data_IF_331710149754
#
_entry.id   IF_331710149754
#
_cell.length_a   1.000
_cell.length_b   1.000
_cell.length_c   1.000
_cell.angle_alpha   90.00
_cell.angle_beta   90.00
_cell.angle_gamma   90.00
#
_symmetry.space_group_name_H-M   'P 1'
#
loop_
_entity.id
_entity.type
_entity.pdbx_description
1 polymer ?
#
# COMPACT_ATOMS: atom_id res chain seq x y z
N UNK A 1 -10.01 32.84 2.55
CA UNK A 1 -9.17 32.05 3.71
C UNK A 1 -7.63 31.80 3.09
N UNK A 2 -6.81 32.13 3.67
CA UNK A 2 -5.80 31.73 3.07
C UNK A 2 -5.27 30.66 3.43
N UNK A 3 -4.11 29.38 2.31
CA UNK A 3 -4.28 28.37 1.64
C UNK A 3 -3.28 27.67 2.68
N UNK A 4 -3.33 26.64 2.94
CA UNK A 4 -2.07 25.62 3.37
C UNK A 4 -2.42 24.18 2.77
N UNK A 5 -0.96 24.40 2.05
CA UNK A 5 -0.82 22.97 0.77
C UNK A 5 -0.57 22.36 1.79
N UNK A 6 -0.93 21.15 1.79
CA UNK A 6 -0.04 19.79 2.61
C UNK A 6 0.94 18.79 1.27
N UNK A 7 1.96 18.88 1.25
CA UNK A 7 2.69 17.85 0.68
C UNK A 7 3.15 16.40 1.56
N UNK A 8 2.52 15.26 1.07
CA UNK A 8 2.58 14.17 1.85
C UNK A 8 2.31 12.56 1.43
N UNK A 9 3.06 11.61 1.87
CA UNK A 9 2.70 10.41 1.45
C UNK A 9 0.80 9.78 1.85
N UNK A 10 0.52 9.24 1.20
CA UNK A 10 -1.13 8.63 1.51
C UNK A 10 -0.85 7.45 2.10
N UNK A 11 -2.11 6.64 3.36
CA UNK A 11 -2.53 5.75 3.55
C UNK A 11 -1.51 5.11 4.22
N UNK A 12 -1.23 3.71 4.37
CA UNK A 12 -0.25 2.78 4.93
C UNK A 12 1.09 2.57 4.04
N UNK A 13 1.40 3.71 4.79
CA UNK A 13 3.28 3.44 4.08
C UNK A 13 4.42 2.94 5.09
N UNK A 14 5.04 1.97 4.59
CA UNK A 14 6.32 0.91 5.38
C UNK A 14 7.60 2.18 5.17
N UNK A 15 8.29 2.79 5.90
CA UNK A 15 9.49 3.03 6.29
C UNK A 15 10.47 1.81 6.49
N UNK A 16 11.22 1.67 5.94
CA UNK A 16 11.80 0.37 5.47
C UNK A 16 13.50 0.98 6.05
N UNK A 17 13.64 2.01 6.77
CA UNK A 17 14.52 2.26 7.21
C UNK A 17 14.28 1.85 9.12
N UNK A 18 13.17 1.88 9.47
CA UNK A 18 12.30 1.71 10.54
C UNK A 18 11.94 0.57 10.94
N UNK A 19 11.51 -0.13 9.63
CA UNK A 19 10.86 -1.53 9.28
C UNK A 19 9.53 -1.54 10.01
N UNK A 20 9.03 -0.02 9.94
CA UNK A 20 8.10 -0.09 10.79
C UNK A 20 6.52 0.52 9.92
N UNK A 21 5.36 -0.09 10.07
CA UNK A 21 4.21 0.46 8.97
C UNK A 21 3.60 1.68 9.73
N UNK A 22 2.85 3.44 9.00
CA UNK A 22 2.64 3.93 9.81
C UNK A 22 1.23 4.42 8.40
N UNK A 23 0.62 5.35 9.51
CA UNK A 23 -0.89 5.50 8.77
C UNK A 23 -0.58 7.08 8.33
N UNK A 24 -0.20 7.50 7.14
CA UNK A 24 -0.01 8.80 6.67
C UNK A 24 -1.46 9.82 6.87
N UNK A 25 -2.49 8.66 6.38
CA UNK A 25 -3.83 9.50 6.63
C UNK A 25 -4.34 9.82 8.42
N UNK A 26 -3.86 9.17 9.23
CA UNK A 26 -4.16 9.32 10.70
C UNK A 26 -3.12 10.65 10.85
N UNK A 27 -1.82 10.62 10.28
CA UNK A 27 -1.27 12.08 10.58
C UNK A 27 -2.03 13.07 9.96
N UNK A 28 -2.36 12.66 9.24
CA UNK A 28 -3.47 14.62 8.15
C UNK A 28 -4.29 14.44 8.68
N UNK A 29 -5.35 13.94 9.50
CA UNK A 29 -6.86 13.57 9.61
C UNK A 29 -6.75 14.09 11.24
N UNK A 30 -5.77 13.89 12.06
CA UNK A 30 -5.85 13.94 13.21
C UNK A 30 -4.88 14.93 14.18
N UNK A 31 -3.70 15.26 12.75
CA UNK A 31 -2.87 16.53 13.50
C UNK A 31 -2.74 17.60 12.25
N UNK A 32 -2.35 17.24 10.84
CA UNK A 32 -2.24 17.97 10.07
C UNK A 32 -3.27 18.98 10.07
N UNK A 33 -4.18 18.58 9.39
CA UNK A 33 -5.74 19.64 9.56
C UNK A 33 -6.32 20.21 10.25
N UNK A 34 -6.64 19.55 11.23
CA UNK A 34 -6.69 20.20 12.44
C UNK A 34 -6.08 21.46 13.10
N UNK A 35 -4.55 21.33 13.16
CA UNK A 35 -3.77 22.08 13.35
C UNK A 35 -3.67 23.21 12.46
N UNK A 36 -3.30 23.22 11.04
CA UNK A 36 -3.64 24.23 10.04
C UNK A 36 -5.15 25.32 10.33
N UNK A 37 -6.26 23.98 10.70
CA UNK A 37 -7.57 25.06 10.52
C UNK A 37 -7.62 25.90 11.61
N UNK A 38 -6.95 25.24 12.98
CA UNK A 38 -7.34 26.05 14.52
C UNK A 38 -6.03 27.09 13.59
N UNK A 39 -5.44 27.47 13.54
CA UNK A 39 -4.19 28.09 12.42
C UNK A 39 -5.17 29.30 11.68
N UNK A 40 -5.90 28.91 10.98
CA UNK A 40 -7.09 29.79 10.45
C UNK A 40 -7.12 29.54 8.74
N UNK A 41 -5.86 28.50 8.71
CA UNK A 41 -6.10 28.08 6.68
C UNK A 41 -6.88 27.41 6.85
N UNK A 42 -7.45 27.61 5.04
CA UNK A 42 -7.79 26.47 4.58
C UNK A 42 -6.60 25.13 4.19
N UNK A 43 -7.16 23.99 4.84
CA UNK A 43 -6.13 23.30 4.89
C UNK A 43 -6.68 21.97 3.19
N UNK A 44 -5.78 21.92 2.15
CA UNK A 44 -5.61 21.29 0.94
C UNK A 44 -4.36 20.15 1.24
N UNK A 45 -4.91 18.87 0.96
CA UNK A 45 -3.73 17.86 0.59
C UNK A 45 -3.91 18.20 -0.86
N UNK A 46 -2.32 17.54 -1.17
CA UNK A 46 -2.58 16.96 -2.80
C UNK A 46 -3.48 16.05 -3.35
N UNK A 47 -3.70 15.32 -2.68
CA UNK A 47 -4.90 13.95 -3.21
C UNK A 47 -6.20 14.45 -2.96
N UNK A 48 -6.88 15.88 -2.58
CA UNK A 48 -7.81 16.22 -2.22
C UNK A 48 -8.30 17.10 -3.42
N UNK A 49 -6.93 17.44 -4.10
CA UNK A 49 -7.42 18.49 -5.42
C UNK A 49 -7.98 17.72 -6.58
N UNK A 50 -9.25 18.15 -7.06
CA UNK A 50 -9.69 17.43 -8.55
C UNK A 50 -8.96 17.69 -9.57
N UNK A 51 -8.87 16.55 -10.16
CA UNK A 51 -7.73 16.33 -11.37
C UNK A 51 -8.32 16.10 -12.75
N UNK A 52 -9.46 16.97 -13.32
CA UNK A 52 -9.27 16.02 -14.73
C UNK A 52 -8.18 16.66 -15.48
N UNK A 53 -7.23 15.04 -15.36
CA UNK A 53 -6.45 15.14 -16.48
C UNK A 53 -4.67 15.22 -15.69
N UNK A 54 -3.87 16.17 -16.40
CA UNK A 54 -2.57 16.30 -15.71
C UNK A 54 -2.30 16.44 -14.04
N UNK A 55 -2.15 15.64 -13.49
CA UNK A 55 -2.09 15.57 -12.06
C UNK A 55 -1.01 16.61 -11.78
N UNK A 56 -0.24 17.06 -12.67
CA UNK A 56 1.16 17.58 -11.76
C UNK A 56 0.74 19.35 -12.04
N UNK A 57 0.09 19.98 -12.75
CA UNK A 57 -0.05 21.50 -12.86
C UNK A 57 -1.16 22.12 -11.67
N UNK A 58 -1.83 21.43 -11.27
CA UNK A 58 -2.36 22.40 -10.04
C UNK A 58 -1.73 21.95 -9.01
N UNK A 59 -1.05 20.87 -8.73
CA UNK A 59 0.52 20.90 -7.82
C UNK A 59 1.13 21.80 -7.59
N UNK A 60 1.93 21.62 -8.58
CA UNK A 60 2.91 23.09 -9.28
C UNK A 60 2.29 24.24 -8.64
N UNK A 61 0.92 24.52 -8.73
CA UNK A 61 0.07 25.51 -8.83
C UNK A 61 0.13 26.04 -7.35
N UNK A 62 -0.42 25.12 -6.60
CA UNK A 62 -0.16 24.96 -5.27
C UNK A 62 0.56 25.63 -4.34
N UNK A 63 2.08 24.99 -5.22
CA UNK A 63 3.60 24.72 -4.51
C UNK A 63 3.61 26.34 -4.49
N UNK A 64 3.29 26.97 -6.16
CA UNK A 64 3.61 28.33 -6.20
C UNK A 64 2.89 29.13 -5.63
N UNK A 65 1.66 28.91 -5.30
CA UNK A 65 0.25 30.03 -4.91
C UNK A 65 -0.10 30.01 -3.07
N UNK A 66 0.16 28.77 -2.72
CA UNK A 66 0.01 28.89 -1.52
C UNK A 66 0.29 29.54 -0.57
N UNK A 67 -0.58 29.88 0.50
CA UNK A 67 -0.02 31.03 1.58
C UNK A 67 1.22 30.42 2.19
N UNK A 68 1.15 29.21 2.52
CA UNK A 68 1.80 28.44 3.82
C UNK A 68 1.87 27.07 2.95
N UNK A 69 2.81 26.63 3.13
CA UNK A 69 2.94 24.95 2.68
C UNK A 69 3.77 24.19 3.80
N UNK A 70 2.82 22.44 4.41
CA UNK A 70 4.01 21.83 5.20
C UNK A 70 3.90 20.41 4.17
N UNK A 71 5.28 20.36 4.33
CA UNK A 71 5.74 18.75 3.78
C UNK A 71 6.05 18.05 4.89
N UNK A 72 5.55 17.37 4.81
CA UNK A 72 5.74 15.44 6.00
C UNK A 72 6.52 14.87 4.76
N UNK A 73 7.60 14.51 5.55
CA UNK A 73 8.93 14.12 4.92
C UNK A 73 8.77 12.09 5.54
N UNK A 74 8.20 11.75 6.38
CA UNK A 74 7.62 10.58 7.07
C UNK A 74 7.47 9.75 6.24
N UNK A 75 8.38 8.31 5.84
CA UNK A 75 8.38 7.46 5.32
C UNK A 75 9.24 7.39 4.28
N UNK A 76 10.05 8.87 4.35
CA UNK A 76 11.18 8.94 3.19
C UNK A 76 10.44 9.10 1.75
N UNK A 77 8.95 9.57 1.71
CA UNK A 77 8.36 9.69 0.48
C UNK A 77 9.13 10.70 -0.58
N UNK A 78 9.78 10.43 -1.50
CA UNK A 78 10.47 10.92 -2.74
C UNK A 78 9.81 12.20 -3.12
N UNK A 79 8.68 11.75 -3.39
CA UNK A 79 7.23 12.63 -4.20
C UNK A 79 7.44 13.95 -3.01
N UNK A 80 7.51 13.64 -1.80
CA UNK A 80 7.43 14.55 -1.15
C UNK A 80 8.79 15.75 -0.87
N UNK A 81 9.74 14.99 -0.87
CA UNK A 81 10.93 15.50 -1.31
C UNK A 81 11.24 16.44 -2.44
N UNK A 82 11.15 16.08 -3.49
CA UNK A 82 10.73 16.84 -5.00
C UNK A 82 9.82 18.09 -4.64
N UNK A 83 8.64 17.84 -4.36
CA UNK A 83 8.24 18.87 -4.03
C UNK A 83 8.26 19.81 -3.10
N UNK A 84 9.01 19.44 -1.64
CA UNK A 84 9.49 20.29 -0.92
C UNK A 84 10.61 21.11 -1.42
N UNK A 85 11.44 20.30 -2.53
CA UNK A 85 12.64 20.77 -3.28
C UNK A 85 11.97 21.94 -4.55
N UNK A 86 11.34 21.60 -4.98
CA UNK A 86 10.03 23.06 -5.87
C UNK A 86 9.55 24.20 -4.76
N UNK A 87 8.83 23.79 -3.65
CA UNK A 87 8.63 24.65 -2.66
C UNK A 87 9.88 25.82 -2.52
N UNK A 88 10.83 25.69 -1.74
CA UNK A 88 11.65 25.88 -2.24
C UNK A 88 12.63 26.87 -3.08
N UNK A 89 12.65 26.27 -4.43
CA UNK A 89 12.57 26.87 -5.17
C UNK A 89 11.68 28.55 -5.96
N UNK A 90 10.79 27.86 -5.29
CA UNK A 90 9.67 28.76 -6.09
C UNK A 90 9.50 29.61 -4.79
N UNK A 91 9.51 29.61 -3.29
CA UNK A 91 9.13 30.80 -2.65
C UNK A 91 10.42 30.67 -0.99
N UNK A 92 10.43 31.88 -1.51
CA UNK A 92 11.57 32.02 -0.27
C UNK A 92 11.21 31.54 1.44
N UNK A 93 9.93 31.62 1.78
CA UNK A 93 9.15 31.69 2.76
C UNK A 93 7.96 30.75 2.82
N UNK A 94 7.77 30.67 4.00
CA UNK A 94 6.29 30.10 4.57
C UNK A 94 6.57 28.69 4.49
N UNK A 95 7.15 28.04 4.80
CA UNK A 95 7.26 26.55 4.18
C UNK A 95 7.65 25.73 5.73
N UNK A 96 6.77 24.41 5.99
CA UNK A 96 6.74 24.22 7.43
C UNK A 96 7.49 22.42 7.25
N UNK A 97 8.13 21.81 7.89
CA UNK A 97 8.91 20.55 7.47
C UNK A 97 8.49 19.77 8.40
N UNK A 98 7.84 18.68 8.89
CA UNK A 98 7.33 17.42 9.21
C UNK A 98 8.31 16.65 9.09
N UNK A 99 8.29 15.47 10.50
CA UNK A 99 8.52 14.00 10.17
C UNK A 99 8.41 13.34 11.20
N UNK A 100 7.87 11.72 10.51
CA UNK A 100 7.95 11.04 11.82
C UNK A 100 9.20 11.25 13.09
N UNK A 101 9.39 11.02 13.89
CA UNK A 101 10.58 10.65 15.23
C UNK A 101 11.70 10.05 14.67
N UNK A 102 11.40 8.56 14.37
CA UNK A 102 12.31 7.69 13.66
C UNK A 102 12.76 8.05 12.45
N UNK A 103 12.07 9.12 11.07
CA UNK A 103 12.81 9.70 10.42
C UNK A 103 14.65 9.99 10.11
N UNK A 104 14.68 9.36 9.25
CA UNK A 104 16.74 9.68 9.54
C UNK A 104 16.65 10.74 8.28
N UNK A 105 17.41 11.96 8.56
CA UNK A 105 17.71 13.16 8.05
C UNK A 105 18.51 13.34 6.82
N UNK A 106 18.19 12.93 5.51
CA UNK A 106 18.89 13.37 4.50
C UNK A 106 20.13 14.31 4.85
N UNK A 107 21.47 14.35 4.54
CA UNK A 107 22.37 15.12 4.41
C UNK A 107 22.38 16.51 4.23
N UNK A 108 21.76 16.45 3.06
CA UNK A 108 21.72 17.79 2.39
C UNK A 108 20.36 18.42 2.99
N UNK A 109 19.45 17.83 3.83
CA UNK A 109 18.33 18.54 4.83
C UNK A 109 19.32 18.70 6.13
N UNK A 110 20.34 18.57 6.72
CA UNK A 110 20.37 19.00 8.21
C UNK A 110 20.60 19.99 8.58
N UNK A 111 20.15 21.26 7.64
CA UNK A 111 20.10 22.48 8.48
C UNK A 111 18.58 22.90 8.02
N UNK A 112 17.72 22.09 7.55
CA UNK A 112 16.09 22.37 7.25
C UNK A 112 15.38 21.92 9.17
N UNK A 113 15.12 22.76 9.55
CA UNK A 113 14.52 22.91 10.75
C UNK A 113 12.92 21.66 10.57
N UNK A 114 13.26 20.76 11.10
CA UNK A 114 12.52 19.28 10.97
C UNK A 114 11.68 19.36 12.30
N UNK A 115 10.17 19.30 12.24
CA UNK A 115 9.07 19.25 12.89
C UNK A 115 9.02 18.00 13.51
N UNK A 116 9.10 17.11 14.89
CA UNK A 116 9.36 15.96 15.27
C UNK A 116 7.66 15.59 15.71
N UNK A 117 7.11 14.57 15.20
CA UNK A 117 6.09 13.88 15.71
C UNK A 117 6.00 12.48 16.26
N UNK A 118 5.26 11.66 17.02
CA UNK A 118 5.65 10.03 17.07
C UNK A 118 4.46 9.28 16.49
N UNK A 119 4.90 8.26 15.98
CA UNK A 119 3.53 7.09 15.75
C UNK A 119 3.51 5.79 16.58
N UNK A 120 2.36 5.51 17.09
CA UNK A 120 1.67 4.65 17.94
C UNK A 120 1.60 3.15 17.72
N UNK A 121 2.72 2.38 16.92
CA UNK A 121 1.77 1.67 15.81
C UNK A 121 2.15 2.33 14.20
N UNK A 122 0.17 2.04 13.64
CA UNK A 122 0.18 2.92 12.67
C UNK A 122 -0.57 3.94 13.11
N UNK A 123 -0.56 4.24 14.19
CA UNK A 123 -1.69 5.33 14.40
C UNK A 123 -0.69 6.41 15.33
N UNK A 124 -1.69 7.32 15.93
CA UNK A 124 -0.78 8.32 16.51
C UNK A 124 -1.67 8.48 18.17
N UNK A 125 -0.77 8.24 19.40
CA UNK A 125 -1.25 8.44 20.53
C UNK A 125 -2.20 9.80 20.66
N UNK A 126 -3.13 9.26 21.78
CA UNK A 126 -3.88 10.52 21.42
C UNK A 126 -3.41 12.03 22.35
N UNK A 127 -2.20 11.71 23.29
CA UNK A 127 -1.50 12.98 24.25
C UNK A 127 -0.78 13.61 23.24
N UNK A 128 0.00 12.40 22.64
CA UNK A 128 1.04 13.22 21.44
C UNK A 128 0.32 14.07 20.84
N UNK A 129 -0.89 13.93 20.17
CA UNK A 129 -1.88 14.63 19.28
C UNK A 129 -1.97 15.85 19.72
N UNK A 130 -2.28 16.17 20.99
CA UNK A 130 -2.65 16.93 21.67
C UNK A 130 -1.41 17.85 21.66
N UNK A 131 -0.34 17.90 21.84
CA UNK A 131 1.01 18.23 21.80
C UNK A 131 0.88 18.98 20.79
N UNK A 132 1.55 18.49 20.10
CA UNK A 132 1.76 18.01 18.55
C UNK A 132 0.81 18.90 17.34
N UNK A 133 -0.31 18.99 17.71
CA UNK A 133 -1.33 19.81 17.08
C UNK A 133 -1.15 21.24 17.73
N UNK A 134 -0.83 21.69 19.11
CA UNK A 134 -0.56 22.86 19.23
C UNK A 134 0.86 23.21 19.04
N UNK A 135 1.95 23.03 18.70
CA UNK A 135 2.93 23.49 18.25
C UNK A 135 2.87 23.57 16.91
N UNK A 136 2.22 22.82 16.46
CA UNK A 136 2.25 22.65 15.01
C UNK A 136 1.66 24.14 14.45
N UNK A 137 -0.12 24.27 15.20
CA UNK A 137 -0.85 25.39 14.72
C UNK A 137 0.26 26.58 15.14
N UNK A 138 0.96 26.71 16.38
CA UNK A 138 1.46 27.95 16.64
C UNK A 138 2.85 27.95 15.83
N UNK A 139 3.68 26.70 15.24
CA UNK A 139 4.51 26.79 13.96
C UNK A 139 3.85 28.05 12.71
N UNK A 140 2.31 27.03 12.69
CA UNK A 140 1.88 27.63 11.19
C UNK A 140 1.21 29.82 11.50
N UNK A 141 1.23 29.68 12.69
CA UNK A 141 0.64 31.35 12.79
C UNK A 141 2.05 32.10 13.09
N UNK A 142 3.12 31.13 13.38
CA UNK A 142 4.90 32.10 13.17
C UNK A 142 5.05 31.98 11.77
N UNK A 143 5.19 31.43 10.72
CA UNK A 143 6.44 30.83 10.10
C UNK A 143 5.37 32.13 9.10
N UNK A 144 4.31 32.88 8.59
CA UNK A 144 3.66 33.63 8.23
C UNK A 144 3.54 34.72 8.80
N UNK A 145 4.02 34.75 10.21
CA UNK A 145 4.22 36.21 10.80
C UNK A 145 5.50 36.39 10.94
N UNK A 146 6.35 35.60 10.41
CA UNK A 146 8.06 35.63 10.62
C UNK A 146 8.65 35.89 9.03
N UNK A 147 8.65 37.37 8.43
CA UNK A 147 9.41 37.92 7.63
C UNK A 147 10.66 37.01 7.08
N UNK A 148 10.72 36.34 7.32
CA UNK A 148 12.27 35.82 7.66
C UNK A 148 12.31 34.39 6.58
N UNK A 149 13.45 34.37 5.66
CA UNK A 149 13.34 33.06 4.79
C UNK A 149 13.69 31.95 5.62
N UNK A 150 12.94 31.22 4.68
CA UNK A 150 13.09 29.65 5.42
C UNK A 150 13.74 28.27 3.82
N UNK A 151 13.41 29.20 3.05
CA UNK A 151 14.10 28.31 1.85
C UNK A 151 15.34 27.86 1.52
N UNK A 152 16.29 27.49 1.80
CA UNK A 152 18.43 27.07 1.11
C UNK A 152 18.27 28.00 0.10
N UNK A 153 17.44 27.65 -0.82
CA UNK A 153 17.71 28.85 -2.05
C UNK A 153 17.67 29.51 -2.02
N UNK A 154 16.92 31.15 -1.22
CA UNK A 154 16.67 32.02 -0.84
C UNK A 154 18.05 32.45 0.24
N UNK A 155 17.96 31.62 1.08
CA UNK A 155 19.04 31.65 2.21
C UNK A 155 20.29 31.63 1.81
N UNK A 156 21.01 31.01 1.19
CA UNK A 156 22.17 30.76 0.42
C UNK A 156 22.54 31.98 -0.75
N UNK A 157 21.09 32.08 -1.77
CA UNK A 157 21.42 33.19 -2.77
C UNK A 157 20.57 34.66 -2.60
N UNK A 158 21.20 35.36 -2.13
CA UNK A 158 20.42 36.26 -1.93
C UNK A 158 20.29 37.35 -2.90
N UNK A 159 20.70 37.10 -3.49
CA UNK A 159 20.03 38.61 -4.57
C UNK A 159 19.17 37.85 -6.13
N UNK A 160 18.39 36.32 -5.39
CA UNK A 160 17.56 35.97 -6.08
C UNK A 160 15.91 36.33 -6.08
N UNK A 161 15.15 36.83 -7.23
CA UNK A 161 13.44 37.00 -6.76
C UNK A 161 12.84 35.78 -7.61
N UNK A 162 11.95 35.46 -6.80
CA UNK A 162 10.81 34.83 -7.19
C UNK A 162 10.27 34.81 -8.06
N UNK A 163 9.70 33.86 -8.84
CA UNK A 163 9.28 33.67 -10.22
C UNK A 163 7.89 33.73 -9.71
N UNK A 164 7.18 34.51 -10.68
CA UNK A 164 5.80 34.86 -11.06
C UNK A 164 5.47 34.24 -12.31
N UNK A 165 4.05 33.73 -12.39
CA UNK A 165 3.14 33.03 -13.41
C UNK A 165 3.39 34.34 -14.67
N UNK A 166 3.74 34.68 -15.58
CA UNK A 166 3.30 34.94 -16.99
C UNK A 166 1.62 35.02 -17.07
N UNK A 167 0.97 35.62 -17.42
CA UNK A 167 -0.86 35.20 -17.53
C UNK A 167 -1.25 34.34 -19.06
N UNK A 168 -0.48 33.19 -18.59
CA UNK A 168 -0.41 31.73 -19.55
C UNK A 168 -1.65 30.61 -18.80
N UNK A 169 -1.68 30.73 -17.26
CA UNK A 169 -2.75 29.84 -16.75
C UNK A 169 -3.82 29.66 -16.75
N UNK A 170 -4.23 30.71 -17.91
CA UNK A 170 -5.57 30.22 -18.36
C UNK A 170 -5.67 29.30 -19.96
N UNK A 171 -4.72 29.29 -20.34
CA UNK A 171 -4.52 28.76 -21.56
C UNK A 171 -4.14 27.28 -21.40
N UNK A 172 -3.40 27.08 -20.47
CA UNK A 172 -2.49 25.70 -19.95
C UNK A 172 -3.56 24.97 -18.77
N UNK A 173 -4.71 25.27 -18.65
CA UNK A 173 -5.64 24.77 -17.82
C UNK A 173 -6.68 23.96 -18.63
N UNK A 174 -6.63 24.72 -20.16
CA UNK A 174 -7.55 24.33 -21.21
C UNK A 174 -7.10 23.23 -21.49
N UNK A 175 -5.58 23.03 -21.88
CA UNK A 175 -5.16 21.65 -22.59
C UNK A 175 -5.22 20.40 -21.59
N UNK A 176 -4.96 20.32 -20.62
CA UNK A 176 -5.61 19.55 -19.44
C UNK A 176 -6.75 19.24 -19.27
N UNK A 177 -8.06 20.44 -19.17
CA UNK A 177 -8.95 19.35 -19.70
C UNK A 177 -9.67 19.14 -20.45
N UNK A 178 -8.73 19.15 -22.06
CA UNK A 178 -9.14 18.35 -23.24
C UNK A 178 -8.75 17.10 -22.94
N UNK A 179 -7.08 16.58 -22.49
CA UNK A 179 -7.13 15.18 -21.85
C UNK A 179 -8.53 14.45 -21.11
N UNK A 180 -8.25 14.97 -20.17
CA UNK A 180 -9.97 15.13 -19.24
C UNK A 180 -11.05 13.95 -20.00
N UNK A 181 -11.20 14.92 -21.47
CA UNK A 181 -12.64 15.08 -21.88
C UNK A 181 -12.42 14.05 -22.99
N UNK A 182 -10.83 13.52 -23.36
CA UNK A 182 -10.99 12.52 -24.32
C UNK A 182 -10.69 11.12 -23.30
N UNK A 183 -10.13 11.12 -22.05
CA UNK A 183 -10.95 9.83 -20.97
C UNK A 183 -12.47 9.60 -20.79
N UNK A 184 -12.66 10.86 -20.43
CA UNK A 184 -14.23 10.67 -20.70
C UNK A 184 -14.86 10.15 -21.32
N UNK A 185 -14.71 10.96 -22.66
CA UNK A 185 -15.05 10.08 -23.90
C UNK A 185 -14.78 8.84 -24.33
N UNK A 186 -14.01 8.05 -23.98
CA UNK A 186 -13.73 6.56 -23.57
C UNK A 186 -14.14 5.86 -22.21
N UNK A 187 -14.89 6.54 -21.41
CA UNK A 187 -15.79 5.68 -20.16
C UNK A 187 -16.78 5.18 -20.82
N UNK A 188 -17.17 4.00 -21.09
CA UNK A 188 -17.96 3.10 -21.50
C UNK A 188 -19.33 2.77 -20.24
N UNK A 189 -19.00 3.33 -19.10
CA UNK A 189 -20.61 3.39 -17.85
C UNK A 189 -19.96 4.96 -17.34
N UNK A 190 -21.17 4.96 -16.82
CA UNK A 190 -22.12 6.25 -15.80
C UNK A 190 -20.96 5.74 -14.57
N UNK A 191 -20.35 5.11 -13.81
CA UNK A 191 -19.42 5.04 -12.56
C UNK A 191 -18.79 5.45 -13.00
N UNK A 192 -17.92 5.16 -14.49
CA UNK A 192 -16.35 5.24 -14.98
C UNK A 192 -16.33 6.40 -15.60
N UNK A 193 -17.16 7.35 -15.43
CA UNK A 193 -17.45 8.89 -15.98
C UNK A 193 -17.50 9.46 -14.86
N UNK A 194 -18.47 8.96 -13.73
CA UNK A 194 -18.25 9.78 -12.83
C UNK A 194 -16.86 9.70 -11.37
N UNK A 195 -16.29 8.57 -11.79
CA UNK A 195 -14.63 8.05 -10.94
C UNK A 195 -13.71 9.44 -11.72
N UNK A 196 -14.14 9.56 -12.95
CA UNK A 196 -13.79 10.75 -13.57
C UNK A 196 -12.92 11.99 -13.24
N UNK A 197 -14.05 12.53 -11.90
CA UNK A 197 -14.73 13.78 -11.92
C UNK A 197 -14.36 13.87 -10.72
N UNK A 198 -13.93 12.93 -9.51
CA UNK A 198 -13.51 13.07 -8.19
C UNK A 198 -11.97 13.31 -7.59
N UNK A 199 -11.49 14.02 -6.48
CA UNK A 199 -10.26 13.74 -6.25
C UNK A 199 -9.88 12.00 -6.04
N UNK A 200 -8.78 11.92 -6.31
CA UNK A 200 -7.57 10.73 -5.92
C UNK A 200 -8.11 9.99 -4.97
N UNK A 201 -7.83 10.63 -3.78
CA UNK A 201 -8.27 10.27 -2.02
C UNK A 201 -9.88 9.27 -2.50
N UNK A 202 -11.02 10.03 -2.66
CA UNK A 202 -12.03 9.75 -2.80
C UNK A 202 -12.62 8.63 -3.86
N UNK A 203 -11.48 8.71 -4.55
CA UNK A 203 -11.73 7.57 -5.66
C UNK A 203 -11.19 6.62 -5.24
N UNK A 204 -9.57 6.12 -4.33
CA UNK A 204 -9.22 5.30 -3.79
C UNK A 204 -10.17 5.07 -2.51
N UNK A 205 -10.41 5.67 -1.81
CA UNK A 205 -11.59 5.40 -0.65
C UNK A 205 -12.86 4.80 -1.33
N UNK A 206 -13.57 4.81 -2.00
CA UNK A 206 -14.70 4.55 -2.87
C UNK A 206 -14.55 3.17 -3.64
N UNK A 207 -13.30 2.75 -3.79
CA UNK A 207 -12.53 1.60 -4.43
C UNK A 207 -12.33 0.46 -3.30
N UNK A 208 -11.95 1.11 -2.33
CA UNK A 208 -11.40 0.17 -0.72
C UNK A 208 -12.99 -0.22 0.01
N UNK A 209 -13.76 0.69 -0.23
CA UNK A 209 -14.93 0.47 0.13
C UNK A 209 -15.88 -0.37 -0.27
N UNK A 210 -15.79 -0.42 -1.51
CA UNK A 210 -16.26 -1.10 -2.91
C UNK A 210 -15.49 -2.83 -2.52
N UNK A 211 -14.40 -2.83 -2.47
CA UNK A 211 -13.48 -3.73 -2.41
C UNK A 211 -14.08 -4.43 -0.79
N UNK A 212 -14.27 -3.75 0.35
CA UNK A 212 -14.13 -4.78 1.39
C UNK A 212 -15.97 -4.73 1.22
N UNK A 213 -16.74 -4.23 0.91
CA UNK A 213 -18.32 -4.75 0.02
C UNK A 213 -17.97 -5.81 -0.88
N UNK A 214 -17.05 -6.50 -1.33
CA UNK A 214 -17.01 -7.05 -2.12
C UNK A 214 -17.65 -7.34 -3.65
N UNK A 215 -17.61 -5.88 -3.69
CA UNK A 215 -18.17 -5.52 -4.88
C UNK A 215 -16.99 -5.24 -5.80
N UNK A 216 -16.46 -6.34 -6.33
CA UNK A 216 -15.50 -6.12 -7.08
C UNK A 216 -15.09 -5.52 -8.89
N UNK A 217 -16.30 -5.99 -9.32
CA UNK A 217 -16.32 -5.22 -10.23
C UNK A 217 -16.41 -3.62 -10.27
N UNK A 218 -17.18 -3.19 -9.46
CA UNK A 218 -16.90 -1.52 -9.32
C UNK A 218 -15.83 -1.48 -8.57
N UNK A 219 -15.28 -1.89 -7.75
CA UNK A 219 -13.46 -1.85 -7.89
C UNK A 219 -12.37 -1.69 -8.65
N UNK A 220 -12.77 -2.79 -9.54
CA UNK A 220 -12.47 -2.77 -11.17
C UNK A 220 -12.60 -1.20 -12.06
N UNK A 221 -14.23 -1.30 -12.04
CA UNK A 221 -13.74 -0.04 -12.81
C UNK A 221 -13.60 1.43 -12.43
N UNK A 222 -13.40 1.68 -10.59
CA UNK A 222 -12.78 2.65 -10.59
C UNK A 222 -11.11 2.58 -10.53
N UNK A 223 -10.68 1.55 -9.96
CA UNK A 223 -9.03 1.35 -10.42
C UNK A 223 -8.75 1.35 -11.63
N UNK A 224 -9.40 0.89 -12.66
CA UNK A 224 -8.90 0.98 -14.23
C UNK A 224 -8.89 2.72 -14.75
N UNK A 225 -10.09 3.59 -14.06
CA UNK A 225 -10.01 4.58 -14.59
C UNK A 225 -8.62 5.44 -13.77
N UNK A 226 -8.39 5.32 -12.29
CA UNK A 226 -7.50 5.95 -12.10
C UNK A 226 -5.87 5.54 -12.65
N UNK A 227 -5.89 4.05 -13.00
CA UNK A 227 -4.76 3.66 -13.80
C UNK A 227 -4.83 4.37 -14.41
N UNK A 228 -5.57 4.74 -15.67
CA UNK A 228 -5.86 5.22 -17.12
C UNK A 228 -5.20 6.85 -17.19
N UNK A 229 -6.08 7.76 -15.97
CA UNK A 229 -5.73 8.94 -15.70
C UNK A 229 -4.17 9.15 -15.40
N UNK A 230 -3.31 8.19 -14.06
CA UNK A 230 -1.81 8.06 -14.20
C UNK A 230 -1.25 7.75 -15.20
N UNK A 231 -1.05 6.83 -15.48
CA UNK A 231 -0.89 6.55 -17.14
C UNK A 231 0.85 5.71 -16.73
N UNK A 232 1.49 6.22 -17.17
CA UNK A 232 3.70 5.54 -17.33
C UNK A 232 3.87 5.59 -15.25
N UNK A 233 3.21 6.93 -15.07
CA UNK A 233 3.76 6.55 -13.50
C UNK A 233 2.43 6.44 -12.44
N UNK A 234 1.65 5.13 -12.78
CA UNK A 234 1.01 4.86 -11.75
C UNK A 234 1.15 4.05 -10.48
N UNK A 235 0.48 4.36 -9.57
CA UNK A 235 1.36 3.97 -8.08
C UNK A 235 1.11 2.72 -8.17
N UNK A 236 2.10 1.58 -7.75
CA UNK A 236 2.12 0.35 -7.75
C UNK A 236 0.98 -0.27 -6.69
N UNK A 237 0.55 0.57 -6.15
CA UNK A 237 -0.55 -0.37 -5.11
C UNK A 237 -1.75 -0.20 -6.02
N UNK A 238 -1.93 0.96 -6.73
CA UNK A 238 -3.18 0.68 -7.94
C UNK A 238 -3.35 -0.14 -8.53
N UNK A 239 -2.60 -0.49 -9.06
CA UNK A 239 -2.26 -2.22 -10.15
C UNK A 239 -2.15 -3.22 -9.33
N UNK A 240 -2.06 -3.24 -8.34
CA UNK A 240 -1.81 -4.61 -6.80
C UNK A 240 -3.55 -4.70 -6.48
N UNK A 241 -4.13 -3.33 -6.36
CA UNK A 241 -5.61 -3.64 -6.12
C UNK A 241 -6.36 -3.85 -6.88
N UNK A 242 -5.89 -3.44 -8.17
CA UNK A 242 -6.59 -3.81 -9.75
C UNK A 242 -6.49 -5.14 -9.99
N UNK A 243 -5.55 -5.40 -9.91
CA UNK A 243 -5.05 -7.06 -9.89
C UNK A 243 -5.88 -8.10 -9.20
N UNK A 244 -5.70 -7.63 -8.14
CA UNK A 244 -6.90 -8.12 -6.55
C UNK A 244 -8.45 -8.70 -6.95
N UNK A 245 -8.63 -7.14 -7.27
CA UNK A 245 -10.54 -7.47 -7.53
C UNK A 245 -10.71 -7.88 -8.74
N UNK A 246 -9.51 -8.22 -9.89
CA UNK A 246 -9.86 -8.58 -11.18
C UNK A 246 -9.93 -9.79 -10.79
N UNK A 247 -8.84 -10.67 -10.50
CA UNK A 247 -9.12 -12.11 -10.35
C UNK A 247 -10.43 -12.68 -9.44
N UNK A 248 -10.92 -11.83 -7.97
CA UNK A 248 -11.30 -12.35 -7.32
C UNK A 248 -12.67 -11.88 -7.59
N UNK A 249 -13.42 -11.29 -8.94
CA UNK A 249 -14.49 -11.25 -9.48
C UNK A 249 -15.10 -12.70 -9.66
N UNK A 250 -14.20 -13.90 -10.49
CA UNK A 250 -14.31 -14.92 -10.40
C UNK A 250 -12.87 -16.09 -10.25
N UNK A 251 -12.91 -16.21 -8.78
CA UNK A 251 -11.17 -17.24 -8.99
C UNK A 251 -11.00 -18.52 -9.55
N UNK A 252 -12.02 -18.80 -10.12
CA UNK A 252 -11.77 -20.63 -11.04
C UNK A 252 -12.39 -20.12 -12.49
N UNK A 253 -12.09 -18.91 -13.33
CA UNK A 253 -12.22 -18.66 -14.50
C UNK A 253 -10.74 -18.17 -15.04
N UNK A 254 -9.90 -19.02 -16.24
CA UNK A 254 -8.68 -18.59 -16.15
C UNK A 254 -8.40 -17.65 -17.00
N UNK A 255 -10.11 -17.22 -17.77
CA UNK A 255 -9.96 -15.96 -18.33
C UNK A 255 -9.68 -14.73 -17.25
N UNK A 256 -10.34 -14.97 -16.47
CA UNK A 256 -10.47 -13.51 -15.36
C UNK A 256 -9.01 -13.72 -14.77
N UNK A 257 -7.97 -14.65 -14.86
CA UNK A 257 -7.04 -15.05 -13.74
C UNK A 257 -6.15 -14.49 -14.90
N UNK A 258 -6.17 -14.63 -16.08
CA UNK A 258 -5.10 -13.92 -17.32
C UNK A 258 -5.45 -12.67 -17.16
N UNK A 259 -6.42 -12.39 -17.28
CA UNK A 259 -6.44 -10.56 -16.95
C UNK A 259 -5.94 -9.91 -16.08
N UNK A 260 -6.13 -10.93 -14.78
CA UNK A 260 -5.53 -10.39 -13.74
C UNK A 260 -3.87 -10.44 -13.63
N UNK A 261 -3.13 -11.57 -14.63
CA UNK A 261 -2.14 -11.72 -14.75
C UNK A 261 -1.47 -10.13 -15.94
N UNK A 262 -2.21 -9.90 -16.93
CA UNK A 262 -2.15 -9.26 -17.17
C UNK A 262 -1.82 -7.56 -16.67
N UNK A 263 -2.67 -7.15 -15.84
CA UNK A 263 -2.44 -6.22 -15.23
C UNK A 263 -1.07 -6.10 -14.07
N UNK A 264 -0.75 -7.20 -13.86
CA UNK A 264 0.27 -7.39 -12.71
C UNK A 264 1.77 -7.59 -13.62
N UNK A 265 1.46 -7.72 -15.04
CA UNK A 265 2.65 -7.79 -15.44
C UNK A 265 3.39 -6.03 -15.40
N UNK A 266 2.72 -5.02 -15.86
CA UNK A 266 3.18 -3.50 -15.66
C UNK A 266 3.54 -3.35 -14.41
N UNK A 267 4.04 -3.83 -13.35
CA UNK A 267 5.08 -4.07 -12.00
C UNK A 267 6.39 -4.74 -12.33
N UNK A 268 6.58 -5.43 -13.98
CA UNK A 268 7.56 -6.06 -14.35
C UNK A 268 7.90 -7.68 -12.85
N UNK A 269 6.91 -8.35 -12.67
CA UNK A 269 6.51 -9.57 -11.71
C UNK A 269 7.96 -10.34 -11.98
N UNK A 270 8.32 -10.90 -12.60
CA UNK A 270 9.53 -11.85 -13.10
C UNK A 270 10.72 -10.89 -12.43
N UNK A 271 11.10 -9.77 -12.48
CA UNK A 271 12.21 -8.88 -11.72
C UNK A 271 11.96 -8.21 -10.17
N UNK A 272 10.53 -8.22 -10.05
CA UNK A 272 10.60 -7.70 -8.86
C UNK A 272 10.69 -7.91 -7.49
N UNK A 273 11.59 -6.90 -6.89
CA UNK A 273 11.56 -7.03 -5.32
C UNK A 273 10.40 -6.92 -4.32
N UNK A 274 9.56 -6.57 -4.62
CA UNK A 274 8.10 -6.23 -4.01
C UNK A 274 7.27 -7.57 -3.55
N UNK A 275 7.61 -7.57 -2.31
CA UNK A 275 6.68 -8.71 -1.85
C UNK A 275 5.32 -9.23 -2.01
N UNK A 276 4.47 -8.14 -1.95
CA UNK A 276 3.46 -7.61 -2.05
C UNK A 276 2.67 -8.52 -3.38
N UNK A 277 3.77 -7.53 -5.21
CA UNK A 277 3.38 -7.55 -5.91
C UNK A 277 4.03 -9.47 -6.21
N UNK A 278 4.89 -10.05 -5.68
CA UNK A 278 5.15 -11.06 -6.03
C UNK A 278 3.96 -12.16 -5.45
N UNK A 279 2.95 -11.59 -4.17
CA UNK A 279 2.42 -12.45 -3.69
C UNK A 279 1.22 -12.25 -4.52
N UNK A 280 1.10 -11.21 -4.74
CA UNK A 280 -0.41 -11.29 -6.00
C UNK A 280 -0.15 -12.32 -6.78
N UNK A 281 1.54 -12.19 -7.53
CA UNK A 281 1.44 -12.96 -8.94
C UNK A 281 1.50 -14.33 -8.50
N UNK A 282 2.01 -14.65 -7.65
CA UNK A 282 1.97 -16.51 -7.34
C UNK A 282 0.41 -16.67 -6.87
N UNK A 283 -0.15 -15.79 -6.06
CA UNK A 283 -1.77 -16.21 -6.13
C UNK A 283 -2.44 -16.34 -7.28
N UNK A 284 -2.54 -15.55 -8.33
CA UNK A 284 -2.81 -15.35 -9.85
C UNK A 284 -1.91 -16.88 -10.21
N UNK A 285 -1.42 -17.32 -10.12
CA UNK A 285 -0.84 -18.10 -10.99
C UNK A 285 -1.04 -19.71 -10.47
N UNK A 286 -1.02 -20.07 -8.91
CA UNK A 286 -1.55 -20.93 -8.05
C UNK A 286 -2.78 -21.15 -8.62
N UNK A 287 -3.70 -20.06 -8.40
CA UNK A 287 -5.33 -20.31 -9.01
C UNK A 287 -5.15 -21.03 -10.75
N UNK A 288 -4.21 -20.49 -11.33
CA UNK A 288 -3.94 -20.84 -12.93
C UNK A 288 -4.08 -22.76 -12.99
N UNK A 289 -2.92 -22.96 -12.02
CA UNK A 289 -3.11 -24.06 -11.94
C UNK A 289 -3.68 -25.04 -11.17
N UNK A 290 -4.87 -24.50 -10.25
CA UNK A 290 -6.07 -25.09 -9.80
C UNK A 290 -7.25 -25.17 -10.50
N UNK A 291 -7.28 -23.92 -12.01
CA UNK A 291 -8.15 -24.16 -12.64
C UNK A 291 -7.89 -25.33 -14.02
N UNK A 292 -6.56 -25.62 -14.25
CA UNK A 292 -5.66 -26.62 -15.36
C UNK A 292 -5.14 -25.43 -16.20
N UNK A 293 -4.92 -25.09 -16.21
CA UNK A 293 -3.91 -23.71 -16.77
C UNK A 293 -4.62 -22.91 -17.78
N UNK A 294 -5.14 -22.49 -18.72
CA UNK A 294 -5.39 -21.34 -19.73
C UNK A 294 -4.28 -22.20 -21.23
N UNK A 295 -5.40 -21.40 -22.40
CA UNK A 295 -4.84 -21.35 -23.54
C UNK A 295 -3.75 -20.83 -24.04
N UNK A 296 -3.25 -20.61 -23.21
CA UNK A 296 -1.41 -19.85 -23.29
C UNK A 296 -0.49 -19.95 -22.28
N UNK A 297 -1.09 -20.77 -21.19
CA UNK A 297 0.09 -21.47 -20.07
C UNK A 297 -0.64 -22.93 -19.65
N UNK A 298 0.27 -23.57 -19.40
CA UNK A 298 -0.11 -24.72 -18.67
C UNK A 298 -0.15 -24.97 -17.75
N UNK A 299 -0.89 -26.07 -16.90
CA UNK A 299 -0.86 -25.79 -15.47
C UNK A 299 0.29 -26.01 -14.90
N UNK A 300 1.53 -26.78 -15.40
CA UNK A 300 3.01 -26.86 -14.98
C UNK A 300 3.38 -25.79 -14.99
N UNK A 301 3.11 -25.04 -16.07
CA UNK A 301 4.00 -24.04 -15.94
C UNK A 301 3.15 -22.80 -14.87
N UNK A 302 1.90 -22.78 -14.96
CA UNK A 302 1.82 -21.62 -14.12
C UNK A 302 2.27 -22.20 -12.46
N UNK A 303 2.13 -23.73 -12.00
CA UNK A 303 3.05 -24.01 -10.65
C UNK A 303 4.04 -23.33 -10.70
N UNK A 304 5.29 -23.86 -11.79
CA UNK A 304 5.98 -23.24 -11.54
C UNK A 304 6.87 -21.54 -11.62
N UNK A 305 5.97 -20.89 -12.11
CA UNK A 305 5.76 -19.37 -11.74
C UNK A 305 5.16 -19.55 -10.22
N UNK A 306 4.18 -19.91 -9.94
CA UNK A 306 3.80 -19.79 -8.50
C UNK A 306 4.84 -20.26 -7.46
N UNK A 307 5.96 -21.29 -7.72
CA UNK A 307 6.55 -21.45 -6.87
C UNK A 307 7.63 -20.18 -6.89
N UNK A 308 8.48 -19.95 -7.99
CA UNK A 308 9.28 -19.02 -8.15
C UNK A 308 8.71 -17.25 -7.24
N UNK A 309 7.47 -17.36 -7.78
CA UNK A 309 7.12 -15.64 -7.03
C UNK A 309 6.85 -15.94 -5.51
N UNK A 310 6.12 -16.97 -5.10
CA UNK A 310 6.19 -17.35 -3.64
C UNK A 310 7.63 -17.27 -2.73
N UNK A 311 8.40 -17.98 -3.52
CA UNK A 311 10.04 -18.56 -2.63
C UNK A 311 10.18 -17.16 -3.07
N UNK A 312 10.99 -16.67 -4.11
CA UNK A 312 11.20 -15.11 -4.17
C UNK A 312 10.66 -14.29 -3.20
N UNK A 313 9.66 -14.02 -3.07
CA UNK A 313 8.72 -13.09 -1.75
C UNK A 313 8.90 -13.87 -0.52
N UNK A 314 8.95 -14.70 0.01
CA UNK A 314 9.52 -15.11 1.63
C UNK A 314 10.88 -14.58 1.30
N UNK A 315 11.88 -15.01 0.42
CA UNK A 315 13.48 -14.77 0.55
C UNK A 315 13.17 -13.28 1.25
N UNK A 316 12.55 -12.31 0.36
CA UNK A 316 12.75 -11.58 0.32
C UNK A 316 12.17 -10.62 2.14
N UNK A 317 10.65 -10.93 2.03
CA UNK A 317 10.20 -10.52 3.29
C UNK A 317 10.57 -11.18 4.38
N UNK A 318 10.81 -12.56 4.61
CA UNK A 318 10.52 -13.52 5.67
C UNK A 318 9.34 -13.73 6.35
N UNK A 319 8.10 -13.10 5.65
CA UNK A 319 6.63 -13.74 5.83
C UNK A 319 5.84 -14.84 5.85
N UNK A 320 4.95 -14.92 6.99
CA UNK A 320 4.07 -16.21 6.66
C UNK A 320 3.68 -16.61 5.95
N UNK A 321 2.65 -15.73 5.13
CA UNK A 321 1.69 -15.56 4.01
C UNK A 321 2.69 -16.53 2.47
N UNK A 322 4.23 -15.88 1.97
CA UNK A 322 4.78 -16.11 1.34
C UNK A 322 5.39 -17.41 1.37
N UNK A 323 5.91 -17.79 2.97
CA UNK A 323 6.13 -18.75 3.26
C UNK A 323 5.28 -20.53 3.17
N UNK A 324 4.07 -20.16 3.37
CA UNK A 324 3.50 -21.41 3.84
C UNK A 324 2.82 -21.53 2.10
N UNK A 325 2.65 -20.68 1.39
CA UNK A 325 1.69 -20.76 -0.18
C UNK A 325 3.34 -21.32 -0.87
N UNK A 326 4.50 -21.26 -0.49
CA UNK A 326 6.02 -21.29 -1.32
C UNK A 326 5.49 -22.74 -0.84
N UNK A 327 6.18 -23.37 0.67
CA UNK A 327 6.57 -24.55 0.92
C UNK A 327 4.69 -25.94 0.36
N UNK A 328 3.27 -24.89 0.78
CA UNK A 328 2.71 -25.74 -0.04
C UNK A 328 2.67 -25.84 -1.54
N UNK A 329 2.85 -25.27 -2.43
CA UNK A 329 3.35 -25.19 -3.50
C UNK A 329 4.64 -26.30 -4.07
N UNK A 330 5.60 -26.42 -3.06
CA UNK A 330 6.25 -27.21 -2.96
C UNK A 330 6.25 -28.76 -2.82
N UNK A 331 5.28 -29.14 -1.89
CA UNK A 331 4.62 -30.28 -1.74
C UNK A 331 3.43 -30.66 -2.82
N UNK A 332 2.79 -29.68 -3.79
CA UNK A 332 2.05 -29.90 -5.11
C UNK A 332 2.71 -30.56 -6.05
N UNK A 333 3.88 -29.70 -6.39
CA UNK A 333 4.64 -30.24 -7.39
C UNK A 333 5.33 -31.78 -7.05
N UNK A 334 5.81 -31.79 -5.68
CA UNK A 334 6.04 -33.00 -5.51
C UNK A 334 5.69 -34.30 -5.49
N UNK A 335 4.63 -33.84 -5.23
CA UNK A 335 3.30 -35.11 -5.49
C UNK A 335 2.86 -35.14 -7.21
N UNK A 336 2.99 -34.27 -8.31
CA UNK A 336 3.15 -34.93 -9.90
C UNK A 336 4.22 -35.28 -10.20
N UNK A 337 5.28 -35.07 -8.85
CA UNK A 337 7.09 -35.33 -9.62
C UNK A 337 7.36 -36.75 -8.90
N UNK A 338 8.78 -37.56 -9.32
CA UNK A 338 8.99 -38.57 -8.63
C UNK A 338 10.71 -38.42 -8.50
N UNK A 339 10.67 -39.84 -7.59
CA UNK A 339 12.54 -39.51 -7.54
C UNK A 339 13.29 -38.26 -6.62
N UNK A 340 14.44 -38.11 -7.33
CA UNK A 340 15.42 -36.69 -6.65
C UNK A 340 14.69 -35.12 -6.57
N UNK A 341 13.57 -34.99 -7.71
CA UNK A 341 12.98 -33.80 -7.53
C UNK A 341 11.92 -33.58 -6.23
N UNK A 342 10.76 -34.84 -6.22
CA UNK A 342 9.90 -34.86 -5.15
C UNK A 342 10.42 -34.71 -4.40
N UNK A 343 11.66 -35.33 -3.45
CA UNK A 343 12.22 -35.88 -2.46
C UNK A 343 12.86 -34.38 -2.27
N UNK A 344 13.79 -33.64 -3.06
CA UNK A 344 14.14 -32.28 -2.90
C UNK A 344 13.05 -31.20 -2.26
N UNK A 345 12.02 -31.08 -3.29
CA UNK A 345 10.93 -30.47 -3.01
C UNK A 345 10.05 -30.85 -1.93
N UNK A 346 9.98 -32.02 -1.24
CA UNK A 346 9.05 -32.19 0.17
C UNK A 346 10.51 -31.63 1.17
N UNK A 347 11.56 -32.04 1.36
CA UNK A 347 12.76 -31.72 2.13
C UNK A 347 12.89 -30.22 1.90
N UNK A 348 12.44 -29.37 0.76
CA UNK A 348 12.35 -28.29 0.83
C UNK A 348 11.37 -27.32 1.37
N UNK A 349 9.98 -27.61 0.96
CA UNK A 349 8.72 -27.10 1.79
C UNK A 349 8.67 -27.75 3.74
N UNK A 350 9.47 -28.88 4.06
CA UNK A 350 9.85 -28.97 5.82
C UNK A 350 10.76 -27.91 6.28
N UNK A 351 11.45 -27.46 5.17
CA UNK A 351 12.33 -26.45 5.67
C UNK A 351 11.62 -24.85 5.77
N UNK A 352 10.94 -24.82 4.75
CA UNK A 352 10.55 -23.51 4.79
C UNK A 352 9.20 -23.51 6.10
N UNK A 353 8.49 -24.64 6.19
CA UNK A 353 7.57 -24.74 7.38
C UNK A 353 8.54 -24.46 8.71
N UNK A 354 9.80 -24.90 8.73
CA UNK A 354 9.88 -24.76 10.39
C UNK A 354 10.58 -23.28 10.41
N UNK A 355 10.71 -22.41 9.00
CA UNK A 355 10.95 -20.97 9.26
C UNK A 355 9.93 -20.85 9.21
N UNK A 356 8.33 -20.90 8.80
CA UNK A 356 7.28 -20.25 9.01
C UNK A 356 6.28 -20.44 10.19
N UNK A 357 7.00 -21.36 10.89
CA UNK A 357 6.68 -21.67 12.38
C UNK A 357 6.97 -20.48 13.47
N UNK A 358 9.06 -20.52 13.25
CA UNK A 358 9.50 -19.46 13.73
C UNK A 358 8.90 -18.31 13.83
N UNK A 359 8.24 -17.57 12.37
CA UNK A 359 7.63 -16.23 12.19
C UNK A 359 5.84 -16.13 13.30
N UNK A 360 5.65 -17.28 13.24
CA UNK A 360 4.30 -17.35 13.54
C UNK A 360 4.34 -17.04 14.97
N UNK A 361 4.89 -17.76 15.71
CA UNK A 361 5.47 -18.43 16.97
C UNK A 361 6.26 -16.90 17.88
N UNK A 362 6.89 -16.35 17.15
CA UNK A 362 7.40 -14.93 17.40
C UNK A 362 6.64 -13.72 16.95
N UNK A 363 5.33 -13.87 16.22
CA UNK A 363 4.40 -12.87 16.48
C UNK A 363 3.47 -13.30 16.62
N UNK A 364 3.09 -13.97 17.35
CA UNK A 364 2.05 -14.51 18.73
C UNK A 364 2.60 -14.36 19.79
N UNK A 365 3.52 -14.29 20.07
CA UNK A 365 4.30 -13.93 21.15
C UNK A 365 4.69 -12.49 21.64
N UNK A 366 4.57 -11.95 20.52
CA UNK A 366 4.12 -10.04 20.92
C UNK A 366 3.04 -9.54 20.84
N UNK A 367 2.41 -8.77 20.76
CA UNK A 367 1.17 -8.55 21.00
C UNK A 367 0.92 -8.19 19.23
N UNK A 368 0.05 -8.54 18.64
CA UNK A 368 -0.89 -8.35 17.68
C UNK A 368 -1.26 -7.09 17.56
N UNK A 369 -0.62 -6.26 16.47
CA UNK A 369 -0.89 -5.04 16.52
C UNK A 369 -2.44 -4.88 15.12
N UNK A 370 -3.17 -4.38 15.47
CA UNK A 370 -4.64 -4.05 14.43
C UNK A 370 -5.22 -3.07 15.05
N UNK A 371 -6.02 -2.12 13.71
CA UNK A 371 -6.51 -0.79 13.74
C UNK A 371 -8.12 -1.22 14.58
N UNK A 372 -8.71 -2.51 14.74
CA UNK A 372 -9.75 -2.78 15.48
C UNK A 372 -9.43 -3.76 16.01
N UNK A 373 -10.23 -4.44 17.00
CA UNK A 373 -9.90 -5.81 17.85
C UNK A 373 -10.79 -6.47 16.48
N UNK A 374 -11.72 -6.50 15.74
CA UNK A 374 -11.93 -7.37 14.57
C UNK A 374 -10.52 -7.36 13.64
N UNK A 375 -9.89 -6.44 13.04
CA UNK A 375 -8.66 -6.78 12.56
C UNK A 375 -7.83 -7.11 13.24
N UNK A 376 -7.61 -7.24 14.33
CA UNK A 376 -6.93 -8.19 15.73
C UNK A 376 -6.87 -9.63 15.39
N UNK A 377 -8.07 -10.04 15.80
CA UNK A 377 -8.10 -11.39 15.74
C UNK A 377 -8.35 -11.75 14.37
N UNK A 378 -8.42 -11.95 13.16
CA UNK A 378 -7.88 -11.65 11.91
C UNK A 378 -6.59 -12.26 11.95
N UNK A 379 -5.98 -11.10 11.97
CA UNK A 379 -4.65 -11.03 12.12
C UNK A 379 -3.87 -12.23 12.83
N UNK A 380 -4.43 -12.37 14.45
CA UNK A 380 -4.23 -13.74 14.85
C UNK A 380 -4.61 -15.01 14.29
N UNK A 381 -6.19 -14.80 13.97
CA UNK A 381 -6.06 -16.45 13.72
C UNK A 381 -5.17 -16.46 12.28
N UNK A 382 -5.09 -15.74 11.53
CA UNK A 382 -4.03 -16.39 10.17
C UNK A 382 -3.20 -17.14 10.48
N UNK A 383 -2.02 -16.48 11.51
CA UNK A 383 -0.89 -16.63 12.47
C UNK A 383 -1.21 -18.64 12.77
N UNK A 384 -2.48 -18.42 13.61
CA UNK A 384 -2.56 -19.74 14.42
C UNK A 384 -2.79 -20.52 13.11
N UNK A 385 -3.87 -20.01 12.40
CA UNK A 385 -4.25 -20.80 11.44
C UNK A 385 -2.73 -21.59 10.01
N UNK A 386 -1.80 -20.58 10.29
CA UNK A 386 -0.99 -20.78 9.23
C UNK A 386 0.02 -21.77 10.32
N UNK A 387 0.14 -21.52 11.38
CA UNK A 387 0.89 -22.42 12.17
C UNK A 387 0.54 -24.05 12.33
N UNK A 388 -0.87 -23.92 12.26
CA UNK A 388 -1.69 -25.15 11.98
C UNK A 388 -1.13 -26.28 10.62
N UNK A 389 -1.27 -25.53 9.60
CA UNK A 389 -1.13 -25.82 8.28
C UNK A 389 0.77 -26.09 8.45
N UNK A 390 1.53 -25.29 9.57
CA UNK A 390 3.13 -26.07 8.88
C UNK A 390 3.22 -27.01 9.50
N UNK A 391 2.98 -27.20 11.00
CA UNK A 391 2.63 -28.70 11.97
C UNK A 391 1.85 -29.48 11.25
N UNK A 392 0.93 -29.21 10.52
CA UNK A 392 0.16 -30.41 9.24
C UNK A 392 1.38 -31.09 8.61
N UNK A 393 2.06 -30.09 7.72
CA UNK A 393 3.51 -30.84 6.69
C UNK A 393 4.72 -30.99 7.40
N UNK A 394 4.55 -30.88 8.44
CA UNK A 394 5.93 -31.02 9.34
C UNK A 394 5.30 -32.92 10.01
N UNK A 395 3.97 -32.81 10.01
CA UNK A 395 3.25 -34.42 10.38
C UNK A 395 3.48 -34.65 11.80
N UNK A 396 3.55 -33.34 12.79
CA UNK A 396 2.92 -32.61 13.85
C UNK A 396 1.78 -32.89 14.60
N UNK A 397 0.85 -34.13 14.09
CA UNK A 397 -0.38 -34.11 13.85
C UNK A 397 -1.22 -33.77 15.28
N UNK A 398 -0.49 -34.46 16.48
CA UNK A 398 -1.20 -33.90 17.81
C UNK A 398 -1.31 -32.45 18.09
N UNK A 399 -0.21 -31.68 17.65
CA UNK A 399 -0.33 -30.11 17.62
C UNK A 399 -1.08 -29.40 16.94
N UNK A 400 -1.54 -29.92 15.66
CA UNK A 400 -2.51 -29.44 14.64
C UNK A 400 -4.12 -29.48 15.66
N UNK A 401 -4.73 -30.17 15.99
CA UNK A 401 -5.79 -30.35 16.64
C UNK A 401 -5.81 -29.26 18.04
N UNK A 402 -4.77 -29.07 18.41
CA UNK A 402 -4.27 -28.00 19.26
C UNK A 402 -4.77 -26.79 18.75
N UNK A 403 -3.73 -26.24 17.76
CA UNK A 403 -3.88 -25.20 16.89
C UNK A 403 -4.95 -24.37 16.31
N UNK A 404 -5.81 -25.26 16.04
CA UNK A 404 -7.25 -25.27 15.04
C UNK A 404 -8.28 -25.08 16.22
N UNK A 405 -8.08 -26.00 17.45
CA UNK A 405 -9.03 -25.52 18.27
C UNK A 405 -8.65 -23.65 19.04
N UNK A 406 -7.75 -24.06 19.08
CA UNK A 406 -7.15 -22.45 19.49
C UNK A 406 -7.50 -21.38 18.60
N UNK A 407 -7.70 -21.80 17.34
CA UNK A 407 -7.76 -20.57 16.62
C UNK A 407 -9.63 -20.33 16.22
N UNK A 408 -10.60 -21.23 16.45
CA UNK A 408 -11.56 -21.52 16.59
C UNK A 408 -12.45 -20.63 17.80
N UNK A 409 -11.56 -20.78 19.05
CA UNK A 409 -12.33 -20.33 19.96
C UNK A 409 -12.07 -18.85 20.59
N UNK A 410 -10.89 -18.38 19.34
CA UNK A 410 -10.58 -16.77 19.51
C UNK A 410 -11.66 -15.79 20.01
N UNK A 411 -11.59 -14.65 20.43
CA UNK A 411 -12.41 -14.02 20.59
C UNK A 411 -12.11 -12.39 20.54
N UNK A 412 -12.54 -11.46 19.36
CA UNK A 412 -13.55 -12.00 18.40
C UNK A 412 -13.48 -12.93 17.88
N UNK A 413 -15.16 -13.82 17.63
CA UNK A 413 -14.75 -15.04 16.88
C UNK A 413 -14.40 -15.04 15.52
N UNK A 414 -13.46 -15.62 14.76
CA UNK A 414 -13.44 -15.81 13.52
C UNK A 414 -14.27 -16.19 12.43
N UNK A 415 -14.52 -15.64 11.71
CA UNK A 415 -15.68 -15.36 10.60
C UNK A 415 -15.89 -16.74 9.94
N UNK A 416 -16.60 -17.61 9.76
CA UNK A 416 -16.73 -18.77 8.70
C UNK A 416 -16.01 -19.11 7.93
N UNK A 417 -16.05 -17.95 6.85
CA UNK A 417 -15.34 -18.23 5.37
C UNK A 417 -14.17 -18.53 5.83
N UNK A 418 -13.42 -17.85 6.95
CA UNK A 418 -12.08 -18.19 7.69
C UNK A 418 -11.63 -19.53 7.82
N UNK A 419 -12.33 -20.20 8.38
CA UNK A 419 -12.40 -21.72 9.15
C UNK A 419 -12.44 -22.57 7.50
N UNK A 420 -13.40 -22.12 6.99
CA UNK A 420 -13.79 -23.09 5.76
C UNK A 420 -12.59 -22.79 4.86
N UNK A 421 -11.32 -21.81 4.76
CA UNK A 421 -11.04 -21.73 3.68
C UNK A 421 -9.43 -22.53 4.07
N UNK A 422 -9.08 -22.44 5.78
CA UNK A 422 -8.50 -23.09 6.50
C UNK A 422 -8.38 -24.84 6.21
N UNK A 423 -9.94 -25.03 6.75
CA UNK A 423 -10.32 -26.25 6.31
C UNK A 423 -10.19 -27.01 5.14
N UNK A 424 -10.33 -26.50 3.93
CA UNK A 424 -9.93 -26.48 2.86
C UNK A 424 -8.55 -26.60 2.32
N UNK A 425 -7.72 -25.83 2.68
CA UNK A 425 -6.30 -25.98 2.77
C UNK A 425 -5.73 -26.99 3.11
N UNK A 426 -5.65 -27.29 4.69
CA UNK A 426 -5.35 -28.73 5.33
C UNK A 426 -6.11 -29.81 4.46
N UNK A 427 -6.90 -29.97 4.35
CA UNK A 427 -7.71 -31.09 3.51
C UNK A 427 -6.73 -31.65 2.36
N UNK A 428 -6.63 -29.98 1.42
CA UNK A 428 -5.85 -30.58 0.30
C UNK A 428 -3.95 -30.63 0.95
N UNK A 429 -3.50 -30.36 1.90
CA UNK A 429 -2.15 -30.76 2.03
C UNK A 429 -2.51 -32.01 3.12
N UNK A 430 -3.21 -32.54 3.48
CA UNK A 430 -2.98 -34.13 3.72
C UNK A 430 -3.06 -35.09 3.10
N UNK A 431 -3.63 -34.66 2.04
CA UNK A 431 -3.99 -35.19 0.94
C UNK A 431 -2.56 -35.40 -0.05
N UNK A 432 -1.88 -34.54 -0.23
CA UNK A 432 -0.59 -34.33 -0.75
C UNK A 432 -0.03 -34.85 0.02
N UNK A 433 0.00 -35.13 0.86
CA UNK A 433 1.13 -35.88 1.70
C UNK A 433 0.92 -37.72 2.52
N UNK A 434 -0.07 -37.80 1.55
CA UNK A 434 -0.71 -39.34 1.90
C UNK A 434 -1.25 -39.60 3.10
N UNK A 435 -2.45 -38.65 3.95
CA UNK A 435 -2.92 -38.90 5.43
C UNK A 435 -3.94 -38.76 5.66
#
# INVERSE_FOLDING_TARGET
MPTCFVVMGFGLKTDYAQQKTFDLDKSYRNLIKPAVEAAGFTCIRADEIQHAGNINIPMYEQLLNADLVIADLSTANLNAFFELGIRYALKPRTTIVIAESGFIIPFDMGQVVIRRYQHLGPGLDYDEVIVKKQELTQACTEVVAASRDDSPVYTFLTNLAPPMLRGVAAAQAQVANQQTRVALGQAETSDQAAALTLPLAALMAKAMEARAGKRFGETCAILAGVKAVQGAAVDPFVIQQLALATYKQNEKDPATLMAARAVLSDLSPDTSIDPETLGLWGAVHKRLFDAGGSTEMSPEAALDVAIEAYGRGFVLKHDYYNGINFAFLLDTRAAASSGNEAIADHVHARRVRTKVLSVCDEALAREVKAESAQGRAEAEYWLRATRAEARLGLREIASVDEALSDAANMTPAPESWMIDTTASQLRKLARLLGM
#
